data_IF_846302297269
#
_entry.id   IF_846302297269
#
_cell.length_a   1.000
_cell.length_b   1.000
_cell.length_c   1.000
_cell.angle_alpha   90.00
_cell.angle_beta   90.00
_cell.angle_gamma   90.00
#
_symmetry.space_group_name_H-M   'P 1'
#
loop_
_entity.id
_entity.type
_entity.pdbx_description
1 polymer ?
#
# COMPACT_ATOMS: atom_id res chain seq x y z
N UNK A 1 1.15 20.04 5.83
CA UNK A 1 0.04 20.48 5.18
C UNK A 1 -0.59 21.98 5.62
N UNK A 2 -0.27 22.63 6.55
CA UNK A 2 -0.20 24.07 6.34
C UNK A 2 1.26 25.15 6.05
N UNK A 3 1.55 25.53 5.66
CA UNK A 3 2.80 25.93 5.28
C UNK A 3 2.49 27.75 6.07
N UNK A 4 2.08 28.22 6.94
CA UNK A 4 2.13 29.61 7.51
C UNK A 4 0.88 29.68 7.76
N UNK A 5 0.45 30.73 8.83
CA UNK A 5 -0.44 31.37 9.18
C UNK A 5 -0.20 32.83 9.71
N UNK A 6 -0.60 33.83 8.91
CA UNK A 6 -0.40 35.02 10.13
C UNK A 6 -2.34 35.92 10.02
N UNK A 7 -1.66 36.41 11.11
CA UNK A 7 -3.28 37.11 11.23
C UNK A 7 -2.68 38.76 11.64
N UNK A 8 -3.18 40.08 10.87
CA UNK A 8 -2.75 41.39 10.95
C UNK A 8 -4.32 42.21 10.99
N UNK A 9 -4.35 42.83 11.69
CA UNK A 9 -5.82 43.57 11.74
C UNK A 9 -7.25 42.91 11.17
N UNK A 10 -7.35 41.62 12.10
CA UNK A 10 -8.19 40.95 11.59
C UNK A 10 -8.33 40.09 10.49
N UNK A 11 -7.63 40.31 9.46
CA UNK A 11 -7.90 39.33 8.50
C UNK A 11 -6.79 38.26 8.42
N UNK A 12 -7.19 37.35 8.62
CA UNK A 12 -6.43 36.14 8.79
C UNK A 12 -5.65 35.77 7.31
N UNK A 13 -4.58 35.03 7.20
CA UNK A 13 -4.30 34.64 5.94
C UNK A 13 -3.04 33.60 6.05
N UNK A 14 -3.91 32.29 5.42
CA UNK A 14 -3.63 30.77 6.18
C UNK A 14 -2.92 30.09 4.63
N UNK A 15 -2.28 29.74 4.73
CA UNK A 15 -1.53 28.86 3.34
C UNK A 15 -1.24 27.73 3.82
N UNK A 16 -2.01 26.33 2.72
CA UNK A 16 -2.05 25.05 2.69
C UNK A 16 -1.77 24.67 1.57
N UNK A 17 -0.91 23.28 1.65
CA UNK A 17 -0.33 22.48 0.97
C UNK A 17 -0.56 21.15 0.90
N UNK A 18 -1.45 20.76 -0.21
CA UNK A 18 -2.04 19.52 -0.78
C UNK A 18 -0.88 18.69 -1.18
N UNK A 19 -1.16 17.07 -1.04
CA UNK A 19 -0.66 15.74 -1.51
C UNK A 19 -0.21 15.93 -3.29
N UNK A 20 -1.67 16.33 -3.65
CA UNK A 20 -1.68 15.94 -5.02
C UNK A 20 -2.46 17.10 -5.84
N UNK A 21 -2.32 17.38 -6.99
CA UNK A 21 -2.95 18.46 -7.82
C UNK A 21 -4.23 17.19 -7.90
N UNK A 22 -5.51 18.68 -8.27
CA UNK A 22 -6.97 17.96 -8.08
C UNK A 22 -7.16 17.31 -7.09
N UNK A 23 -6.75 16.96 -5.89
CA UNK A 23 -7.53 16.01 -4.92
C UNK A 23 -8.83 16.85 -4.88
N UNK A 24 -10.11 15.74 -4.71
CA UNK A 24 -11.80 15.97 -4.62
C UNK A 24 -12.19 16.84 -3.50
N UNK A 25 -11.17 16.36 -2.39
CA UNK A 25 -11.30 17.03 -0.64
C UNK A 25 -10.65 18.38 -0.86
N UNK A 26 -9.88 18.48 -1.67
CA UNK A 26 -9.59 20.14 -1.58
C UNK A 26 -10.08 20.78 -1.41
N UNK A 27 -11.38 21.72 -1.82
CA UNK A 27 -12.30 22.57 -1.42
C UNK A 27 -13.35 22.30 -0.58
N UNK A 28 -12.90 20.79 0.13
CA UNK A 28 -13.97 20.52 1.57
C UNK A 28 -12.93 20.83 2.83
N UNK A 29 -11.23 20.88 2.49
CA UNK A 29 -10.52 20.94 3.34
C UNK A 29 -10.26 22.32 3.14
N UNK A 30 -10.46 23.21 2.04
CA UNK A 30 -10.16 24.54 2.55
C UNK A 30 -11.34 25.13 3.06
N UNK A 31 -12.56 24.93 2.99
CA UNK A 31 -13.82 25.43 3.94
C UNK A 31 -14.22 24.70 5.11
N UNK A 32 -13.10 23.69 5.33
CA UNK A 32 -12.93 23.34 6.93
C UNK A 32 -11.80 24.15 7.67
N UNK A 33 -10.86 24.48 6.77
CA UNK A 33 -9.55 25.84 7.34
C UNK A 33 -10.33 27.46 7.22
N UNK A 34 -11.22 27.27 6.05
CA UNK A 34 -11.68 28.92 6.22
C UNK A 34 -12.50 28.90 7.61
N UNK A 35 -13.41 27.75 8.06
CA UNK A 35 -13.85 27.80 9.10
C UNK A 35 -13.34 27.84 10.47
N UNK A 36 -12.61 26.94 10.45
CA UNK A 36 -11.92 27.12 11.33
C UNK A 36 -11.22 28.17 11.77
N UNK A 37 -10.88 28.84 10.61
CA UNK A 37 -10.14 30.31 11.00
C UNK A 37 -10.95 31.20 11.22
N UNK A 38 -11.98 31.31 10.95
CA UNK A 38 -13.22 32.29 11.62
C UNK A 38 -13.46 32.16 12.68
N UNK A 39 -13.58 31.23 13.49
CA UNK A 39 -14.10 31.24 14.79
C UNK A 39 -12.79 31.31 15.30
N UNK A 40 -11.57 32.00 15.01
CA UNK A 40 -10.72 32.48 16.13
C UNK A 40 -11.03 34.28 17.03
N UNK A 41 -11.18 34.23 17.95
CA UNK A 41 -11.67 35.65 18.54
C UNK A 41 -10.85 36.47 17.54
N UNK A 42 -11.39 37.60 17.16
CA UNK A 42 -10.35 38.48 16.48
C UNK A 42 -10.27 38.51 15.30
N UNK A 43 -10.31 37.73 14.44
CA UNK A 43 -10.29 37.28 13.20
C UNK A 43 -11.93 37.79 12.45
N UNK A 44 -11.95 38.76 11.38
CA UNK A 44 -12.78 39.16 10.90
C UNK A 44 -13.10 38.52 9.30
N UNK A 45 -12.08 38.37 8.58
CA UNK A 45 -12.08 37.73 7.43
C UNK A 45 -10.59 36.62 7.04
N UNK A 46 -10.96 35.77 6.44
CA UNK A 46 -9.97 34.66 5.92
C UNK A 46 -9.63 34.53 4.56
N UNK A 47 -8.23 34.67 4.30
CA UNK A 47 -7.78 34.52 3.17
C UNK A 47 -6.95 32.40 3.15
N UNK A 48 -7.30 31.95 2.34
CA UNK A 48 -6.69 30.41 2.47
C UNK A 48 -6.22 30.19 0.47
N UNK A 49 -4.90 30.31 1.17
CA UNK A 49 -3.93 30.12 -0.40
C UNK A 49 -3.72 28.46 -0.60
N UNK A 50 -4.37 27.67 -1.26
CA UNK A 50 -4.09 26.25 -1.77
C UNK A 50 -3.34 25.60 -2.72
N UNK A 51 -1.65 25.54 -2.12
CA UNK A 51 -0.80 24.91 -3.08
C UNK A 51 -0.39 23.59 -3.11
N UNK A 52 0.34 22.84 -3.85
CA UNK A 52 0.58 21.76 -3.96
C UNK A 52 1.96 21.40 -3.70
N UNK A 53 2.34 20.34 -2.45
CA UNK A 53 3.47 19.78 -1.94
C UNK A 53 4.69 19.57 -3.36
N UNK A 54 5.61 20.36 -3.44
CA UNK A 54 6.76 19.86 -3.52
C UNK A 54 7.52 17.91 -3.15
N UNK A 55 8.28 17.72 -3.65
CA UNK A 55 8.89 16.68 -3.59
C UNK A 55 9.56 16.45 -1.96
N UNK A 56 10.19 17.58 -1.37
CA UNK A 56 10.45 17.64 -0.27
C UNK A 56 9.71 17.88 0.90
N UNK A 57 8.69 18.67 0.65
CA UNK A 57 8.05 18.35 1.52
C UNK A 57 6.76 16.64 1.77
N UNK A 58 6.45 16.33 0.83
CA UNK A 58 5.87 15.66 0.33
C UNK A 58 6.95 14.29 1.61
N UNK A 59 8.13 14.22 1.00
CA UNK A 59 9.38 13.59 1.84
C UNK A 59 9.30 14.10 3.55
N UNK A 60 9.49 14.88 3.85
CA UNK A 60 9.27 15.29 5.06
C UNK A 60 7.77 15.07 5.77
N UNK A 61 7.14 15.01 5.13
CA UNK A 61 5.48 14.45 5.93
C UNK A 61 5.62 13.07 6.10
N UNK A 62 5.75 12.37 4.61
CA UNK A 62 6.29 10.55 4.83
C UNK A 62 6.96 10.52 6.04
N UNK A 63 8.31 11.15 6.57
CA UNK A 63 9.10 10.93 7.24
C UNK A 63 8.26 11.29 9.08
N UNK A 64 7.39 12.44 8.80
CA UNK A 64 6.72 12.50 10.20
C UNK A 64 5.70 11.93 10.67
N UNK A 65 4.73 11.22 9.42
CA UNK A 65 3.85 9.93 9.73
C UNK A 65 4.43 8.78 9.73
N UNK A 66 5.92 8.23 9.57
CA UNK A 66 6.63 7.21 9.71
C UNK A 66 6.51 6.89 11.40
N UNK A 67 6.94 8.41 12.15
CA UNK A 67 6.81 8.03 13.35
C UNK A 67 7.91 7.11 14.24
N UNK A 68 9.53 7.17 13.31
CA UNK A 68 10.59 6.45 13.84
C UNK A 68 10.36 5.18 13.15
N UNK A 69 9.29 4.45 12.21
CA UNK A 69 9.46 3.29 11.91
C UNK A 69 10.14 3.31 10.42
N UNK A 70 10.70 2.43 10.38
CA UNK A 70 11.86 1.99 9.17
C UNK A 70 10.66 2.23 8.04
N UNK A 71 11.52 2.54 6.73
CA UNK A 71 10.24 2.61 5.70
C UNK A 71 10.69 1.00 5.19
N UNK A 72 9.22 1.00 4.56
CA UNK A 72 8.97 -0.92 4.50
C UNK A 72 10.20 -0.58 2.85
N UNK A 73 11.16 -1.62 2.89
CA UNK A 73 11.79 -1.59 1.70
C UNK A 73 11.59 -2.67 1.46
N UNK A 74 11.76 -2.80 0.11
CA UNK A 74 10.86 -4.02 -0.70
C UNK A 74 12.38 -5.04 -0.64
N UNK A 75 12.21 -6.01 -0.17
CA UNK A 75 13.20 -7.33 0.04
C UNK A 75 13.42 -7.88 -1.40
N UNK A 76 12.70 -7.20 -2.41
CA UNK A 76 13.38 -7.77 -3.67
C UNK A 76 13.52 -6.35 -4.67
N UNK A 77 14.66 -5.47 -4.05
CA UNK A 77 15.05 -4.77 -5.05
C UNK A 77 15.94 -4.87 -6.29
N UNK A 78 16.41 -4.22 -7.12
CA UNK A 78 16.97 -4.02 -7.91
C UNK A 78 18.75 -4.88 -7.91
N UNK A 79 19.01 -5.09 -6.46
CA UNK A 79 20.77 -5.82 -6.28
C UNK A 79 20.18 -7.33 -5.57
N UNK A 80 18.55 -7.40 -5.50
CA UNK A 80 17.96 -9.16 -5.18
C UNK A 80 18.18 -9.59 -6.35
N UNK A 81 18.82 -11.28 -6.66
CA UNK A 81 18.69 -12.44 -7.00
C UNK A 81 17.24 -12.76 -7.29
N UNK A 82 16.63 -12.10 -6.59
CA UNK A 82 15.11 -12.86 -6.82
C UNK A 82 13.91 -12.07 -7.60
N UNK A 83 13.59 -12.90 -8.66
CA UNK A 83 12.42 -12.34 -9.28
C UNK A 83 11.46 -12.39 -9.14
N UNK A 84 10.18 -11.62 -9.13
CA UNK A 84 8.94 -11.70 -8.50
C UNK A 84 8.09 -11.40 -9.68
N UNK A 85 7.23 -12.55 -10.29
CA UNK A 85 6.56 -12.81 -11.23
C UNK A 85 5.05 -12.92 -10.60
N UNK A 86 3.98 -11.69 -11.13
CA UNK A 86 2.70 -11.24 -10.92
C UNK A 86 1.85 -12.02 -12.13
N UNK A 87 1.08 -12.80 -12.00
CA UNK A 87 0.54 -13.60 -12.39
C UNK A 87 -1.19 -13.07 -12.15
N UNK A 88 -1.33 -12.25 -13.23
CA UNK A 88 -2.87 -11.66 -12.95
C UNK A 88 -3.94 -12.32 -14.05
N UNK A 89 -5.14 -12.08 -14.07
CA UNK A 89 -6.75 -12.33 -14.97
C UNK A 89 -7.52 -11.13 -14.48
N UNK A 90 -8.34 -10.66 -15.75
CA UNK A 90 -9.54 -9.73 -15.20
C UNK A 90 -10.88 -10.72 -15.65
N UNK A 91 -10.81 -11.87 -15.20
CA UNK A 91 -11.82 -12.31 -15.23
C UNK A 91 -11.42 -14.26 -14.72
N UNK A 92 -12.95 -14.20 -13.81
CA UNK A 92 -12.55 -15.87 -13.15
C UNK A 92 -12.34 -17.29 -14.01
N UNK A 93 -12.07 -18.11 -13.77
CA UNK A 93 -12.23 -19.17 -14.82
C UNK A 93 -11.64 -19.19 -15.73
N UNK A 94 -10.43 -18.71 -16.23
CA UNK A 94 -9.20 -18.07 -17.43
C UNK A 94 -7.95 -19.48 -17.47
N UNK A 95 -7.72 -20.13 -15.77
CA UNK A 95 -6.99 -21.05 -15.92
C UNK A 95 -5.72 -20.27 -15.04
N UNK A 96 -6.17 -18.86 -14.33
CA UNK A 96 -4.73 -18.38 -13.71
C UNK A 96 -3.61 -18.93 -12.68
N UNK A 97 -4.44 -19.75 -11.93
CA UNK A 97 -4.08 -20.77 -10.49
C UNK A 97 -3.40 -21.57 -11.78
N UNK A 98 -3.86 -22.85 -12.37
CA UNK A 98 -2.95 -23.33 -13.38
C UNK A 98 -1.99 -23.27 -14.12
N UNK A 99 -1.66 -22.22 -14.27
CA UNK A 99 -0.94 -21.48 -15.15
C UNK A 99 0.42 -20.96 -14.26
N UNK A 100 0.03 -20.63 -13.06
CA UNK A 100 1.07 -19.77 -12.06
C UNK A 100 1.36 -21.22 -11.37
N UNK A 101 0.45 -22.73 -11.17
CA UNK A 101 1.13 -23.33 -10.65
C UNK A 101 2.35 -24.28 -11.57
N UNK A 102 2.10 -24.44 -12.71
CA UNK A 102 2.58 -25.16 -13.93
C UNK A 102 4.32 -24.36 -13.78
N UNK A 103 3.83 -23.20 -14.08
CA UNK A 103 4.77 -22.76 -14.09
C UNK A 103 6.01 -22.17 -12.96
N UNK A 104 5.65 -22.64 -11.77
CA UNK A 104 6.49 -22.46 -10.73
C UNK A 104 6.81 -24.00 -10.54
N UNK A 105 6.26 -24.91 -10.83
CA UNK A 105 7.14 -26.75 -10.66
C UNK A 105 7.74 -26.66 -11.87
N UNK A 106 7.46 -26.14 -13.28
CA UNK A 106 8.84 -26.32 -14.34
C UNK A 106 9.62 -25.56 -14.31
N UNK A 107 9.71 -24.12 -13.50
CA UNK A 107 10.74 -23.54 -12.68
C UNK A 107 11.77 -24.21 -11.66
N UNK A 108 11.03 -24.82 -10.79
CA UNK A 108 11.87 -25.58 -9.60
C UNK A 108 12.08 -26.87 -10.03
N UNK A 109 11.31 -27.37 -11.13
CA UNK A 109 11.88 -28.61 -12.15
C UNK A 109 12.91 -28.40 -12.89
N UNK A 110 13.89 -27.00 -13.27
CA UNK A 110 14.88 -26.85 -13.59
C UNK A 110 16.03 -25.98 -12.40
N UNK A 111 15.81 -26.87 -11.39
CA UNK A 111 17.07 -26.42 -10.08
C UNK A 111 16.58 -25.03 -9.77
N UNK A 112 15.68 -24.23 -10.08
CA UNK A 112 15.50 -23.03 -9.35
C UNK A 112 14.88 -22.79 -7.98
N UNK A 113 15.10 -21.91 -6.99
CA UNK A 113 14.48 -21.81 -5.81
C UNK A 113 13.19 -21.00 -5.78
N UNK A 114 12.13 -21.28 -6.03
CA UNK A 114 10.71 -20.78 -6.23
C UNK A 114 9.95 -21.08 -5.12
N UNK A 115 9.63 -19.40 -4.83
CA UNK A 115 8.62 -19.19 -3.72
C UNK A 115 6.97 -18.97 -4.45
N UNK A 116 5.78 -19.96 -4.23
CA UNK A 116 4.33 -19.22 -4.61
C UNK A 116 3.80 -18.82 -3.77
N UNK A 117 2.81 -17.45 -3.86
CA UNK A 117 2.46 -16.92 -2.75
C UNK A 117 0.64 -17.22 -3.80
N UNK A 118 -0.43 -17.77 -3.14
CA UNK A 118 -1.82 -17.77 -3.78
C UNK A 118 -2.34 -15.56 -3.26
N UNK A 119 -2.62 -15.42 -3.62
CA UNK A 119 -2.86 -14.14 -3.46
C UNK A 119 -4.39 -13.90 -3.90
N UNK A 120 -5.10 -15.08 -4.15
CA UNK A 120 -6.46 -14.89 -4.56
C UNK A 120 -7.61 -15.05 -3.05
N UNK A 121 -8.00 -14.10 -3.29
CA UNK A 121 -9.51 -13.71 -1.99
C UNK A 121 -10.41 -14.13 -1.81
N UNK A 122 -10.52 -14.95 -3.25
CA UNK A 122 -12.14 -15.89 -3.37
C UNK A 122 -12.00 -17.07 -3.59
N UNK A 123 -10.45 -17.56 -4.15
CA UNK A 123 -10.82 -18.86 -4.38
C UNK A 123 -9.34 -19.66 -4.03
N UNK A 124 -8.80 -19.67 -3.03
CA UNK A 124 -7.20 -20.43 -2.83
C UNK A 124 -7.50 -21.49 -3.20
N UNK A 125 -6.95 -21.93 -4.80
CA UNK A 125 -6.63 -23.22 -5.37
C UNK A 125 -5.61 -23.56 -5.27
N UNK A 126 -4.71 -23.27 -5.31
CA UNK A 126 -3.29 -23.55 -5.33
C UNK A 126 -2.97 -24.70 -4.32
N UNK A 127 -2.90 -24.90 -3.43
CA UNK A 127 -2.55 -26.11 -2.52
C UNK A 127 -3.00 -26.51 -3.10
N UNK A 128 -4.57 -27.17 -3.35
CA UNK A 128 -5.27 -27.94 -4.15
C UNK A 128 -4.63 -28.95 -5.41
N UNK A 129 -4.26 -27.87 -6.50
CA UNK A 129 -3.41 -28.04 -7.56
C UNK A 129 -2.04 -28.64 -7.34
N UNK A 130 -1.51 -28.12 -5.82
CA UNK A 130 0.31 -28.96 -6.16
C UNK A 130 -0.21 -30.20 -5.33
N UNK A 131 -0.98 -30.48 -4.44
CA UNK A 131 -1.66 -31.78 -3.69
C UNK A 131 -0.82 -31.69 -2.41
N UNK A 132 -1.02 -30.19 -2.18
CA UNK A 132 -0.87 -30.16 -0.72
C UNK A 132 -2.05 -30.18 0.23
N UNK A 133 -2.55 -31.36 0.28
CA UNK A 133 -4.22 -31.51 1.25
C UNK A 133 -3.99 -32.15 2.69
N UNK A 134 -4.48 -31.59 3.60
CA UNK A 134 -4.60 -32.36 4.68
C UNK A 134 -5.45 -33.60 4.75
N UNK A 135 -5.11 -34.50 5.73
CA UNK A 135 -6.12 -35.75 6.25
C UNK A 135 -7.54 -35.50 5.83
N UNK A 136 -8.25 -34.33 5.81
CA UNK A 136 -9.53 -34.31 5.23
C UNK A 136 -9.76 -33.99 4.29
N UNK A 137 -8.93 -34.47 3.07
CA UNK A 137 -8.84 -33.99 1.84
C UNK A 137 -8.96 -31.98 1.02
N UNK A 138 -8.91 -31.41 2.46
CA UNK A 138 -9.11 -30.30 2.67
C UNK A 138 -7.42 -29.58 2.11
N UNK A 139 -7.60 -28.03 1.77
CA UNK A 139 -6.44 -27.37 1.31
C UNK A 139 -6.23 -27.02 3.09
N UNK A 140 -4.92 -27.21 3.72
CA UNK A 140 -4.62 -27.21 5.18
C UNK A 140 -4.36 -25.77 5.14
N UNK A 141 -4.56 -25.18 6.37
CA UNK A 141 -4.27 -23.41 6.71
C UNK A 141 -2.98 -23.24 6.50
N UNK A 142 -2.45 -22.16 6.71
CA UNK A 142 -1.43 -21.89 7.05
C UNK A 142 -0.77 -21.60 8.24
N UNK A 143 0.03 -22.17 8.31
CA UNK A 143 0.68 -22.22 9.89
C UNK A 143 1.49 -20.76 9.93
N UNK A 144 0.58 -19.61 10.87
CA UNK A 144 1.22 -18.41 11.23
C UNK A 144 1.70 -18.92 12.72
N UNK A 145 2.85 -17.67 12.64
CA UNK A 145 3.34 -17.79 13.79
C UNK A 145 3.88 -15.72 14.06
N UNK A 146 2.97 -15.32 14.95
CA UNK A 146 3.12 -13.90 14.88
C UNK A 146 2.54 -13.30 13.54
N UNK A 147 3.34 -12.24 13.27
CA UNK A 147 3.67 -11.49 11.53
C UNK A 147 4.38 -12.78 10.32
N UNK A 148 4.46 -13.83 10.84
CA UNK A 148 5.26 -14.96 9.82
C UNK A 148 4.54 -15.92 9.40
N UNK A 149 4.58 -16.55 8.33
CA UNK A 149 3.70 -17.43 7.66
C UNK A 149 4.96 -18.37 7.30
N UNK A 150 4.97 -19.51 7.61
CA UNK A 150 5.32 -20.85 7.68
C UNK A 150 4.75 -21.50 6.38
N UNK A 151 6.25 -21.50 5.39
CA UNK A 151 5.91 -22.12 3.80
C UNK A 151 6.21 -23.24 4.27
N UNK A 152 4.72 -23.93 3.08
CA UNK A 152 5.01 -25.29 3.43
C UNK A 152 6.19 -26.21 1.97
N UNK A 153 6.65 -26.89 2.14
CA UNK A 153 7.53 -27.56 1.23
C UNK A 153 7.08 -28.86 0.61
N UNK A 154 6.85 -29.40 -0.58
CA UNK A 154 7.03 -30.23 -1.04
C UNK A 154 7.61 -31.05 -1.48
N UNK A 155 8.72 -30.37 -1.37
CA UNK A 155 10.01 -31.06 -1.64
C UNK A 155 10.88 -30.77 -0.46
N UNK A 156 11.35 -31.33 0.45
CA UNK A 156 12.09 -31.32 1.32
C UNK A 156 13.47 -30.19 1.19
#
# INVERSE_FOLDING_TARGET
MVRGARVEDGAARVEIALTVAGCPAAARIESDVRSATLSVPGVSSADIVVGVMDATERGRLTEMLRAGRPARSMPFGPDSLTRVIAVTSGKGGVGKSTLTALLATTLAARGLRVGLIDADVHGFSIPGILGLLGPDGAPPQPTRIDDLMLPRSRTG
#
